data_IF_926544449939
#
_entry.id   IF_926544449939
#
_cell.length_a   1.000
_cell.length_b   1.000
_cell.length_c   1.000
_cell.angle_alpha   90.00
_cell.angle_beta   90.00
_cell.angle_gamma   90.00
#
_symmetry.space_group_name_H-M   'P 1'
#
loop_
_entity.id
_entity.type
_entity.pdbx_description
1 polymer ?
#
# COMPACT_ATOMS: atom_id res chain seq x y z
N UNK A 1 -4.45 15.83 -20.83
CA UNK A 1 -4.77 14.84 -19.79
C UNK A 1 -2.96 14.87 -19.00
N UNK A 2 -3.42 14.73 -17.68
CA UNK A 2 -2.38 14.74 -16.62
C UNK A 2 -2.37 12.96 -16.85
N UNK A 3 -0.70 12.50 -17.31
CA UNK A 3 -0.39 11.20 -17.05
C UNK A 3 -0.05 10.92 -15.21
N UNK A 4 -0.85 10.62 -14.64
CA UNK A 4 -0.55 10.01 -13.73
C UNK A 4 0.46 8.43 -12.90
N UNK A 5 1.28 8.13 -12.08
CA UNK A 5 2.09 7.36 -11.47
C UNK A 5 1.18 6.87 -10.32
N UNK A 6 1.36 5.19 -10.31
CA UNK A 6 0.91 5.24 -8.50
C UNK A 6 2.04 5.52 -7.95
N UNK A 7 1.45 5.99 -6.24
CA UNK A 7 2.32 6.45 -5.57
C UNK A 7 2.76 5.41 -4.52
N UNK A 8 3.65 5.62 -3.42
CA UNK A 8 4.29 4.70 -2.57
C UNK A 8 3.02 4.58 -1.63
N UNK A 9 2.25 5.09 -1.31
CA UNK A 9 0.78 4.55 -0.66
C UNK A 9 0.23 3.61 -1.39
N UNK A 10 0.10 3.39 -2.50
CA UNK A 10 -0.76 3.02 -3.55
C UNK A 10 -0.04 1.38 -3.87
N UNK A 11 1.26 1.65 -3.85
CA UNK A 11 2.18 0.15 -3.86
C UNK A 11 1.96 -0.14 -2.33
N UNK A 12 2.11 0.47 -1.32
CA UNK A 12 2.21 -0.50 -0.20
C UNK A 12 0.91 -0.82 0.81
N UNK A 13 -0.24 -0.25 -0.10
CA UNK A 13 -1.97 -1.20 -0.04
C UNK A 13 -1.50 -1.78 -1.02
N UNK A 14 -1.07 -2.75 -2.17
CA UNK A 14 -1.09 -3.36 -2.80
C UNK A 14 0.15 -4.46 -1.66
N UNK A 15 1.03 -3.74 -1.88
CA UNK A 15 2.17 -4.80 -1.07
C UNK A 15 1.11 -5.67 0.15
N UNK A 16 0.34 -4.84 0.94
CA UNK A 16 -0.13 -5.51 2.43
C UNK A 16 -1.35 -6.82 1.80
N UNK A 17 -1.32 -7.21 0.71
CA UNK A 17 -2.36 -8.15 0.15
C UNK A 17 -1.57 -8.95 -0.84
N UNK A 18 -0.43 -8.83 -1.23
CA UNK A 18 0.01 -9.93 -2.21
C UNK A 18 1.36 -10.93 -1.48
N UNK A 19 1.78 -10.43 -0.40
CA UNK A 19 2.82 -11.44 0.25
C UNK A 19 3.98 -11.20 -0.76
N UNK A 20 5.41 -11.17 -0.25
CA UNK A 20 6.61 -10.86 -0.92
C UNK A 20 7.14 -12.20 -0.92
N UNK A 21 7.77 -12.91 -1.86
CA UNK A 21 8.40 -13.96 -1.71
C UNK A 21 9.86 -13.98 -2.43
N UNK A 22 11.19 -13.59 -2.07
CA UNK A 22 12.47 -13.28 -2.54
C UNK A 22 12.89 -14.83 -3.26
N UNK A 23 12.13 -16.05 -3.23
CA UNK A 23 12.63 -17.10 -4.05
C UNK A 23 11.49 -17.30 -5.26
N UNK A 24 12.04 -17.67 -6.18
CA UNK A 24 10.83 -18.05 -7.47
C UNK A 24 10.10 -19.42 -6.72
N UNK A 25 8.87 -19.56 -6.85
CA UNK A 25 8.04 -20.64 -6.76
C UNK A 25 7.17 -20.70 -7.86
N UNK A 26 6.44 -22.14 -8.09
CA UNK A 26 5.26 -22.60 -8.35
C UNK A 26 3.70 -21.66 -7.91
N UNK A 27 3.09 -21.13 -8.91
CA UNK A 27 1.68 -20.74 -8.36
C UNK A 27 0.96 -22.01 -8.74
N UNK A 28 -0.56 -21.79 -8.14
CA UNK A 28 -1.50 -22.98 -8.40
C UNK A 28 -1.44 -23.46 -9.72
N UNK A 29 -1.79 -22.34 -10.60
CA UNK A 29 -1.25 -22.48 -12.10
C UNK A 29 -0.07 -23.03 -12.91
N UNK A 30 0.81 -23.40 -11.90
CA UNK A 30 1.63 -23.98 -12.06
C UNK A 30 3.33 -22.87 -13.14
N UNK A 31 2.72 -21.48 -12.89
CA UNK A 31 3.77 -20.96 -13.44
C UNK A 31 5.16 -20.39 -12.22
N UNK A 32 6.14 -20.05 -12.74
CA UNK A 32 7.19 -19.37 -12.04
C UNK A 32 6.68 -17.98 -11.48
N UNK A 33 6.89 -18.35 -10.29
CA UNK A 33 6.39 -16.76 -9.85
C UNK A 33 7.45 -15.83 -8.53
N UNK A 34 7.44 -14.59 -8.72
CA UNK A 34 8.55 -14.25 -7.63
C UNK A 34 7.98 -12.83 -7.47
N UNK A 35 8.54 -12.54 -5.79
CA UNK A 35 8.09 -11.00 -5.41
C UNK A 35 6.56 -11.13 -5.16
N UNK A 36 6.16 -9.94 -5.70
CA UNK A 36 4.51 -9.77 -5.41
C UNK A 36 3.96 -10.07 -6.16
N UNK A 37 3.68 -11.56 -7.17
CA UNK A 37 3.12 -11.51 -8.02
C UNK A 37 3.76 -11.69 -9.30
N UNK A 38 5.30 -11.61 -9.79
CA UNK A 38 5.82 -10.98 -10.80
C UNK A 38 6.14 -12.47 -11.46
N UNK A 39 5.76 -12.39 -12.92
CA UNK A 39 6.15 -13.95 -13.45
C UNK A 39 6.64 -13.67 -14.60
N UNK A 40 6.82 -12.47 -15.21
CA UNK A 40 7.58 -12.30 -16.52
C UNK A 40 9.18 -12.46 -16.19
N UNK A 41 9.66 -13.31 -17.17
CA UNK A 41 11.39 -13.83 -16.95
C UNK A 41 11.70 -14.36 -15.80
N UNK A 42 10.89 -15.41 -14.64
CA UNK A 42 10.87 -15.61 -13.83
C UNK A 42 11.00 -17.38 -14.10
N UNK A 43 12.49 -17.81 -13.88
CA UNK A 43 12.39 -19.36 -13.50
C UNK A 43 12.72 -19.88 -12.52
N UNK A 44 13.30 -21.19 -12.94
CA UNK A 44 13.12 -22.18 -10.88
C UNK A 44 14.47 -21.41 -10.62
N UNK A 45 14.49 -21.36 -9.37
CA UNK A 45 16.30 -20.90 -8.55
C UNK A 45 16.58 -19.70 -8.50
N UNK A 46 15.34 -19.00 -8.80
CA UNK A 46 15.66 -17.72 -9.06
C UNK A 46 15.88 -17.13 -7.80
N UNK A 47 16.51 -16.02 -7.28
CA UNK A 47 16.46 -15.52 -6.14
C UNK A 47 16.60 -13.60 -6.22
N UNK A 48 15.79 -12.94 -5.71
CA UNK A 48 16.09 -11.83 -5.39
C UNK A 48 16.15 -10.58 -4.53
N UNK A 49 16.50 -9.62 -4.21
CA UNK A 49 16.53 -8.60 -3.38
C UNK A 49 14.95 -7.89 -2.94
N UNK A 50 14.97 -7.80 -1.87
CA UNK A 50 13.61 -6.75 -1.58
C UNK A 50 13.70 -5.77 -2.45
N UNK A 51 14.66 -5.02 -2.88
CA UNK A 51 15.02 -3.51 -3.52
C UNK A 51 14.10 -4.38 -4.83
N UNK A 52 14.59 -5.07 -5.62
CA UNK A 52 14.32 -5.71 -6.47
C UNK A 52 12.88 -5.82 -7.23
N UNK A 53 12.28 -7.12 -6.01
CA UNK A 53 10.68 -7.07 -5.45
C UNK A 53 10.10 -6.02 -5.79
N UNK A 54 10.37 -4.93 -5.35
CA UNK A 54 9.92 -3.44 -5.26
C UNK A 54 9.33 -3.06 -6.29
N UNK A 55 10.80 -2.94 -7.06
CA UNK A 55 10.78 -2.56 -8.80
C UNK A 55 10.42 -2.97 -9.32
N UNK A 56 9.97 -4.45 -9.22
CA UNK A 56 9.26 -5.38 -10.05
C UNK A 56 7.68 -5.20 -10.07
N UNK A 57 7.19 -4.80 -8.78
CA UNK A 57 6.03 -4.38 -7.94
C UNK A 57 5.78 -2.91 -8.83
N UNK A 58 6.67 -2.24 -8.98
CA UNK A 58 5.89 -0.64 -9.72
C UNK A 58 5.95 -0.77 -10.76
N UNK A 59 6.86 -1.49 -12.00
CA UNK A 59 6.82 -1.73 -12.79
C UNK A 59 5.17 -2.70 -13.56
N UNK A 60 5.22 -3.87 -12.50
CA UNK A 60 3.73 -4.61 -12.85
C UNK A 60 2.14 -3.77 -12.11
N UNK A 61 2.99 -2.98 -11.27
CA UNK A 61 1.84 -1.89 -11.64
C UNK A 61 1.34 -0.54 -11.76
N UNK A 62 2.46 -0.52 -12.79
CA UNK A 62 2.40 0.75 -13.99
C UNK A 62 1.76 0.25 -15.16
N UNK A 63 1.28 -1.20 -15.49
CA UNK A 63 0.29 -1.36 -16.84
C UNK A 63 -1.52 -0.99 -15.88
N UNK A 64 -1.66 -1.50 -14.44
CA UNK A 64 -3.15 -1.04 -14.50
C UNK A 64 -3.20 0.60 -13.90
N UNK A 65 -2.00 0.91 -13.80
CA UNK A 65 -2.08 2.47 -13.23
C UNK A 65 -2.26 3.61 -15.02
N UNK A 66 -1.73 2.92 -16.09
CA UNK A 66 -1.91 3.20 -17.31
C UNK A 66 -3.51 2.83 -17.88
N UNK A 67 -4.13 1.94 -17.26
CA UNK A 67 -5.52 1.66 -18.08
C UNK A 67 -6.58 2.57 -16.73
N UNK A 68 -6.29 2.87 -15.40
CA UNK A 68 -6.62 4.20 -14.59
C UNK A 68 -6.76 5.26 -15.65
N UNK A 69 -5.53 5.71 -16.42
CA UNK A 69 -4.96 6.70 -16.89
C UNK A 69 -5.96 7.28 -17.90
N UNK A 70 -6.85 6.02 -18.16
CA UNK A 70 -7.50 6.69 -19.95
C UNK A 70 -8.83 6.81 -19.01
N UNK A 71 -9.44 7.32 -18.04
CA UNK A 71 -10.26 7.88 -17.36
C UNK A 71 -10.06 9.68 -16.66
N UNK A 72 -9.26 9.47 -17.02
CA UNK A 72 -8.42 11.33 -16.46
C UNK A 72 -9.04 11.99 -16.93
N UNK A 73 -9.71 12.24 -17.70
CA UNK A 73 -9.95 12.98 -18.81
C UNK A 73 -11.40 13.33 -18.50
N UNK A 74 -11.99 11.75 -17.67
CA UNK A 74 -13.25 11.66 -17.49
C UNK A 74 -13.60 12.18 -16.30
N UNK A 75 -12.93 11.52 -15.25
CA UNK A 75 -13.31 11.93 -13.91
C UNK A 75 -12.25 12.83 -13.22
N UNK A 76 -10.86 12.92 -13.68
CA UNK A 76 -10.06 13.73 -13.03
C UNK A 76 -10.07 13.69 -11.46
N UNK A 77 -9.43 12.28 -11.28
CA UNK A 77 -8.92 11.53 -9.98
C UNK A 77 -7.71 11.90 -9.29
N UNK A 78 -7.89 12.30 -7.81
CA UNK A 78 -6.47 12.97 -7.71
C UNK A 78 -5.93 11.34 -7.37
N UNK A 79 -4.35 11.86 -6.45
CA UNK A 79 -3.57 10.59 -6.01
C UNK A 79 -4.26 9.45 -5.63
N UNK A 80 -5.19 9.67 -4.21
CA UNK A 80 -5.82 8.38 -3.50
C UNK A 80 -6.52 7.96 -4.44
N UNK A 81 -7.60 8.42 -5.65
CA UNK A 81 -8.41 8.07 -5.92
C UNK A 81 -7.81 6.70 -7.02
N UNK A 82 -6.72 7.53 -7.23
CA UNK A 82 -5.98 6.93 -8.37
C UNK A 82 -5.20 5.67 -8.03
N UNK A 83 -4.70 5.80 -6.60
CA UNK A 83 -4.17 4.44 -6.10
C UNK A 83 -4.99 3.62 -5.81
N UNK A 84 -5.72 4.25 -5.29
CA UNK A 84 -7.43 3.06 -4.75
C UNK A 84 -7.53 2.25 -6.55
N UNK A 85 -7.73 3.35 -7.64
CA UNK A 85 -8.02 2.03 -8.60
C UNK A 85 -7.00 1.60 -8.79
N UNK A 86 -5.56 2.12 -8.98
CA UNK A 86 -5.07 0.92 -9.52
C UNK A 86 -4.41 -0.43 -8.88
N UNK A 87 -5.24 0.01 -7.54
CA UNK A 87 -4.84 -1.67 -6.43
C UNK A 87 -6.19 -2.36 -7.17
N UNK A 88 -7.37 -1.74 -7.03
CA UNK A 88 -8.23 -2.39 -7.72
C UNK A 88 -8.13 -3.20 -8.73
N UNK A 89 -7.70 -2.63 -10.19
CA UNK A 89 -6.92 -2.99 -11.32
C UNK A 89 -5.86 -4.19 -11.20
N UNK A 90 -5.67 -4.16 -10.04
CA UNK A 90 -4.21 -4.85 -10.11
C UNK A 90 -4.51 -6.59 -9.68
N UNK A 91 -5.79 -6.25 -8.96
CA UNK A 91 -5.97 -7.50 -8.18
C UNK A 91 -6.78 -7.91 -9.09
N UNK A 92 -8.46 -7.03 -9.37
CA UNK A 92 -9.71 -7.38 -10.30
C UNK A 92 -9.22 -7.40 -11.57
N UNK A 93 -8.27 -6.86 -12.37
CA UNK A 93 -8.01 -7.07 -13.67
C UNK A 93 -8.36 -5.55 -14.51
N UNK A 94 -8.12 -5.41 -15.60
CA UNK A 94 -8.09 -4.04 -16.14
C UNK A 94 -9.58 -4.30 -16.95
N UNK A 95 -10.43 -5.32 -16.89
CA UNK A 95 -11.81 -5.96 -17.82
C UNK A 95 -12.41 -5.49 -16.64
N UNK A 96 -13.05 -5.70 -14.97
CA UNK A 96 -13.33 -4.91 -13.83
C UNK A 96 -13.21 -3.71 -13.93
N UNK A 97 -12.51 -3.17 -13.94
CA UNK A 97 -12.13 -1.70 -14.33
C UNK A 97 -12.77 -1.07 -14.82
N UNK A 98 -12.91 -1.69 -16.33
CA UNK A 98 -13.72 -0.88 -17.48
C UNK A 98 -15.11 -1.54 -17.43
N UNK A 99 -15.66 -2.10 -16.89
CA UNK A 99 -16.84 -3.01 -15.94
C UNK A 99 -17.60 -1.20 -15.35
N UNK A 100 -16.52 -1.29 -13.87
CA UNK A 100 -16.69 0.06 -12.96
C UNK A 100 -16.66 1.15 -14.14
N UNK A 101 -16.14 1.36 -14.77
CA UNK A 101 -16.17 3.02 -15.39
C UNK A 101 -17.25 2.82 -16.43
N UNK A 102 -17.59 1.68 -17.03
CA UNK A 102 -18.69 1.82 -18.07
C UNK A 102 -20.41 1.91 -17.06
N UNK A 103 -20.48 1.69 -15.92
CA UNK A 103 -21.47 1.74 -15.10
C UNK A 103 -21.84 2.67 -14.23
N UNK A 104 -20.59 3.74 -13.75
CA UNK A 104 -20.70 4.52 -12.94
C UNK A 104 -20.94 5.90 -13.73
N UNK A 105 -21.26 7.09 -13.17
CA UNK A 105 -20.92 8.36 -13.87
C UNK A 105 -20.26 9.08 -12.93
N UNK A 106 -20.38 9.25 -11.70
CA UNK A 106 -19.68 9.91 -10.31
C UNK A 106 -18.63 8.91 -9.68
N UNK A 107 -17.50 9.92 -9.13
CA UNK A 107 -16.52 8.95 -8.19
C UNK A 107 -17.30 8.37 -7.50
N UNK A 108 -18.32 8.57 -6.25
CA UNK A 108 -19.15 7.84 -5.50
C UNK A 108 -19.66 6.60 -5.97
N UNK A 109 -20.16 6.52 -6.85
CA UNK A 109 -20.87 5.60 -7.70
C UNK A 109 -19.38 4.50 -8.00
N UNK A 110 -18.37 4.29 -8.65
CA UNK A 110 -17.06 3.76 -8.51
C UNK A 110 -16.34 3.65 -7.54
N UNK A 111 -16.40 4.65 -6.09
CA UNK A 111 -15.98 4.10 -5.01
C UNK A 111 -17.20 2.93 -4.52
N UNK A 112 -18.25 2.58 -4.75
CA UNK A 112 -19.06 1.78 -3.99
C UNK A 112 -19.45 0.91 -4.91
N UNK A 113 -19.52 1.02 -6.32
CA UNK A 113 -19.47 -0.48 -7.06
C UNK A 113 -18.08 -1.35 -7.40
N UNK A 114 -16.64 -0.41 -6.73
CA UNK A 114 -15.48 -1.81 -6.43
C UNK A 114 -15.74 -2.44 -5.33
N UNK A 115 -16.34 -2.29 -3.95
CA UNK A 115 -16.90 -2.81 -3.12
C UNK A 115 -18.09 -4.18 -3.22
N UNK A 116 -18.19 -4.38 -4.47
CA UNK A 116 -19.07 -5.50 -4.74
C UNK A 116 -17.90 -6.93 -5.20
N UNK A 117 -16.50 -6.00 -5.79
CA UNK A 117 -15.62 -7.00 -6.08
C UNK A 117 -15.27 -7.65 -5.16
N UNK A 118 -15.73 -8.54 -4.36
CA UNK A 118 -15.31 -9.27 -2.95
C UNK A 118 -15.81 -10.77 -2.87
N UNK A 119 -15.77 -11.26 -4.27
CA UNK A 119 -16.12 -12.94 -4.24
C UNK A 119 -14.87 -13.25 -4.79
N UNK A 120 -14.69 -15.05 -4.61
CA UNK A 120 -13.99 -15.69 -5.19
C UNK A 120 -14.66 -17.03 -5.65
N UNK A 121 -14.98 -17.91 -7.18
CA UNK A 121 -15.53 -18.56 -7.28
C UNK A 121 -16.91 -18.40 -6.65
N UNK A 122 -17.28 -17.52 -6.78
CA UNK A 122 -18.98 -17.24 -6.35
C UNK A 122 -19.44 -17.16 -5.17
N UNK A 123 -18.31 -17.07 -4.00
CA UNK A 123 -18.38 -16.93 -2.66
C UNK A 123 -17.70 -15.78 -2.34
N UNK A 124 -17.80 -14.65 -0.94
CA UNK A 124 -17.80 -13.71 -0.93
C UNK A 124 -16.33 -14.46 0.37
N UNK A 125 -15.41 -13.17 0.00
CA UNK A 125 -14.26 -13.85 0.72
C UNK A 125 -13.61 -12.69 2.00
N UNK A 126 -13.88 -12.32 2.96
CA UNK A 126 -13.28 -12.01 4.06
C UNK A 126 -12.12 -11.40 3.78
N UNK A 127 -11.10 -11.69 2.85
CA UNK A 127 -9.60 -11.31 2.66
C UNK A 127 -10.47 -9.88 1.44
N UNK A 128 -11.25 -10.40 0.59
CA UNK A 128 -11.45 -9.41 -0.56
C UNK A 128 -12.38 -8.23 0.31
N UNK A 129 -13.34 -8.43 1.02
CA UNK A 129 -14.04 -7.89 1.72
C UNK A 129 -13.02 -6.67 2.43
N UNK A 130 -12.18 -7.23 3.23
CA UNK A 130 -10.99 -6.41 3.55
C UNK A 130 -10.52 -5.69 2.92
N UNK A 131 -9.87 -5.43 1.47
CA UNK A 131 -9.24 -5.16 0.86
C UNK A 131 -9.92 -4.06 0.26
N UNK A 132 -11.17 -4.49 -0.36
CA UNK A 132 -11.90 -3.27 -0.86
C UNK A 132 -12.27 -2.34 -0.05
N UNK A 133 -12.68 -2.53 1.20
CA UNK A 133 -12.66 -1.79 2.51
C UNK A 133 -11.53 -0.81 2.49
N UNK A 134 -10.50 -1.15 2.51
CA UNK A 134 -9.35 -0.58 2.68
C UNK A 134 -8.95 0.81 0.94
N UNK A 135 -9.92 0.33 -0.23
CA UNK A 135 -9.07 0.86 -1.29
C UNK A 135 -10.53 1.90 -1.20
N UNK A 136 -11.85 1.43 -0.45
CA UNK A 136 -12.92 2.70 -0.67
C UNK A 136 -12.04 3.86 0.43
N UNK A 137 -11.80 3.87 1.69
CA UNK A 137 -11.08 4.34 2.59
C UNK A 137 -10.08 5.21 1.95
N UNK A 138 -9.37 4.57 1.07
CA UNK A 138 -8.01 5.53 0.36
C UNK A 138 -8.87 6.66 -0.64
N UNK A 139 -9.93 6.04 -1.45
CA UNK A 139 -10.32 6.39 -2.55
C UNK A 139 -10.78 7.71 -1.76
N UNK A 140 -12.11 7.30 -0.63
CA UNK A 140 -12.44 8.77 -0.08
C UNK A 140 -11.67 9.58 0.75
N UNK A 141 -10.78 9.48 1.00
CA UNK A 141 -9.43 9.98 1.56
C UNK A 141 -9.07 11.41 0.74
N UNK A 142 -9.27 11.05 -0.35
CA UNK A 142 -9.09 12.18 -1.50
C UNK A 142 -9.96 13.38 -1.81
N UNK A 143 -11.05 12.75 -1.25
CA UNK A 143 -12.24 13.98 -1.51
C UNK A 143 -11.78 15.14 -0.26
N UNK A 144 -11.40 15.56 0.37
CA UNK A 144 -11.42 15.80 1.36
C UNK A 144 -9.89 16.64 1.49
N UNK A 145 -10.22 17.68 0.74
CA UNK A 145 -8.81 18.79 0.76
C UNK A 145 -8.68 19.16 1.66
N UNK A 146 -8.37 19.43 3.24
CA UNK A 146 -7.81 20.21 4.22
C UNK A 146 -7.23 18.99 4.78
N UNK A 147 -6.29 19.68 5.35
CA UNK A 147 -5.21 18.29 6.12
C UNK A 147 -6.07 17.80 7.19
N UNK A 148 -5.97 16.50 6.89
CA UNK A 148 -7.03 15.71 7.71
C UNK A 148 -5.89 14.33 7.93
N UNK A 149 -5.70 14.08 9.00
CA UNK A 149 -5.12 12.85 9.42
C UNK A 149 -6.13 11.80 9.27
N UNK A 150 -6.68 11.68 7.95
CA UNK A 150 -7.23 10.37 7.37
C UNK A 150 -6.81 9.21 7.07
N UNK A 151 -5.56 9.23 7.74
CA UNK A 151 -5.12 7.76 7.26
C UNK A 151 -6.07 6.51 8.34
N UNK A 152 -5.33 5.14 7.86
CA UNK A 152 -6.13 3.91 8.56
C UNK A 152 -4.90 3.31 9.26
N UNK A 153 -5.38 2.21 9.99
CA UNK A 153 -4.61 1.66 10.97
C UNK A 153 -4.91 0.18 10.93
N UNK A 154 -4.33 -0.61 10.98
CA UNK A 154 -4.56 -2.11 10.79
C UNK A 154 -3.66 -2.94 11.59
N UNK A 155 -3.92 -4.04 12.37
CA UNK A 155 -2.82 -5.18 12.73
C UNK A 155 -1.72 -5.70 11.97
N UNK A 156 -0.76 -6.02 12.15
CA UNK A 156 0.32 -6.67 11.21
C UNK A 156 1.82 -6.45 12.64
N UNK A 157 1.92 -7.76 12.95
CA UNK A 157 3.20 -8.04 13.33
C UNK A 157 4.62 -7.98 12.62
N UNK A 158 5.92 -7.47 12.80
CA UNK A 158 7.07 -7.70 11.72
C UNK A 158 7.95 -7.29 12.55
N UNK A 159 9.69 -7.40 11.80
CA UNK A 159 10.15 -6.70 12.38
C UNK A 159 10.60 -5.39 11.34
N UNK A 160 11.41 -4.24 11.42
CA UNK A 160 11.24 -3.33 10.86
C UNK A 160 13.16 -2.86 11.23
N UNK A 161 13.39 -3.12 10.13
CA UNK A 161 15.39 -2.38 10.18
C UNK A 161 15.24 -0.94 9.51
N UNK A 162 15.89 -0.16 10.46
CA UNK A 162 16.27 1.14 10.21
C UNK A 162 17.09 1.36 9.16
N UNK A 163 17.29 2.08 8.18
CA UNK A 163 18.21 2.60 7.69
C UNK A 163 19.03 3.64 7.33
N UNK A 164 18.33 4.85 8.59
CA UNK A 164 18.33 5.82 8.67
C UNK A 164 18.06 6.19 10.32
N UNK A 165 18.39 7.27 10.86
CA UNK A 165 18.04 7.66 12.25
C UNK A 165 16.86 8.15 12.03
N UNK A 166 16.05 7.36 12.75
CA UNK A 166 14.29 7.71 13.14
C UNK A 166 13.98 7.67 14.21
N UNK A 167 13.21 9.03 14.78
CA UNK A 167 12.87 9.72 15.81
C UNK A 167 11.65 8.42 16.68
N UNK A 168 12.00 8.36 17.72
CA UNK A 168 10.85 7.69 18.43
C UNK A 168 9.50 8.45 18.96
N UNK A 169 8.39 8.40 18.58
CA UNK A 169 7.34 9.31 18.96
C UNK A 169 6.55 8.39 19.72
N UNK A 170 5.25 9.16 20.83
CA UNK A 170 4.35 8.82 21.91
C UNK A 170 2.86 8.63 20.89
N UNK A 171 3.46 9.59 19.52
CA UNK A 171 2.06 9.24 18.52
C UNK A 171 2.47 9.61 17.07
N UNK A 172 1.62 8.52 16.27
CA UNK A 172 2.01 9.18 15.12
C UNK A 172 1.87 10.47 14.66
N UNK A 173 2.35 11.50 15.22
CA UNK A 173 2.46 12.85 14.44
C UNK A 173 3.68 13.30 14.01
N UNK A 174 4.14 14.74 13.64
CA UNK A 174 5.00 15.40 13.71
C UNK A 174 5.39 16.58 14.93
N UNK A 175 4.59 16.22 15.54
CA UNK A 175 4.83 17.25 17.07
C UNK A 175 5.62 17.29 17.95
N UNK A 176 6.17 18.29 18.36
CA UNK A 176 7.52 18.10 19.14
C UNK A 176 7.44 17.69 20.36
N UNK A 177 5.85 17.57 21.33
CA UNK A 177 5.71 17.34 21.99
C UNK A 177 5.53 15.83 22.27
N UNK A 178 5.53 15.11 21.22
CA UNK A 178 4.89 13.41 20.54
C UNK A 178 6.84 12.92 20.93
N UNK A 179 8.10 13.87 20.44
CA UNK A 179 9.24 13.13 20.64
C UNK A 179 9.19 12.87 22.00
N UNK A 180 9.80 11.56 21.82
CA UNK A 180 10.40 11.40 23.00
C UNK A 180 11.80 11.27 23.54
N UNK A 181 12.96 12.23 22.63
CA UNK A 181 13.67 12.45 22.96
C UNK A 181 15.42 10.86 22.27
N UNK A 182 14.32 10.08 22.09
CA UNK A 182 14.83 8.71 21.90
C UNK A 182 14.88 8.64 20.15
N UNK A 183 16.01 8.15 19.74
CA UNK A 183 16.07 7.60 18.07
C UNK A 183 16.06 5.98 18.04
N UNK A 184 16.32 5.35 17.08
CA UNK A 184 16.37 4.75 16.45
C UNK A 184 17.92 5.01 15.20
N UNK A 185 18.92 3.96 15.76
CA UNK A 185 19.86 4.71 14.08
C UNK A 185 19.64 3.90 13.24
N UNK A 186 20.64 4.03 12.46
CA UNK A 186 20.79 2.62 11.07
C UNK A 186 21.23 1.23 11.52
N UNK A 187 20.57 0.68 11.23
CA UNK A 187 21.30 -0.65 11.73
C UNK A 187 20.28 -1.31 12.52
N UNK A 188 19.45 -0.25 13.18
CA UNK A 188 18.90 -1.08 14.68
C UNK A 188 17.33 -1.68 14.15
N UNK A 189 16.84 -2.41 14.84
CA UNK A 189 15.34 -3.21 14.33
C UNK A 189 14.51 -3.01 16.09
N UNK A 190 13.47 -2.91 15.20
CA UNK A 190 11.82 -3.11 16.36
C UNK A 190 10.90 -3.96 16.16
N UNK A 191 10.27 -4.79 16.81
CA UNK A 191 8.97 -5.44 16.52
C UNK A 191 8.18 -4.60 17.17
N UNK A 192 6.91 -4.65 15.67
CA UNK A 192 6.06 -3.98 15.87
C UNK A 192 4.79 -4.90 15.74
N UNK A 193 3.32 -4.31 16.05
CA UNK A 193 2.57 -5.11 15.51
C UNK A 193 1.16 -4.04 15.48
N UNK A 194 1.02 -3.23 14.84
CA UNK A 194 0.51 -2.38 14.25
C UNK A 194 1.33 -1.21 13.27
N UNK A 195 0.80 -0.83 11.96
CA UNK A 195 1.12 -0.09 10.97
C UNK A 195 0.07 1.17 10.64
N UNK A 196 0.24 2.15 10.94
CA UNK A 196 -0.32 3.63 10.55
C UNK A 196 -0.34 3.52 9.38
N UNK A 197 -1.16 3.80 8.12
CA UNK A 197 -0.86 4.49 7.16
C UNK A 197 -1.54 6.07 6.64
N UNK A 198 -0.75 6.86 5.98
CA UNK A 198 -1.14 8.30 5.78
C UNK A 198 -1.94 8.85 7.22
N UNK A 199 -1.03 8.68 8.28
CA UNK A 199 -1.17 9.75 9.30
C UNK A 199 -0.09 10.80 8.83
N UNK A 200 -0.69 12.16 9.49
CA UNK A 200 0.11 13.43 8.96
C UNK A 200 1.28 13.28 7.72
N UNK A 201 0.95 12.47 6.58
CA UNK A 201 2.10 12.95 5.11
C UNK A 201 2.87 11.45 5.82
N UNK A 202 2.57 10.47 6.40
CA UNK A 202 3.88 9.14 6.86
C UNK A 202 3.18 8.27 6.89
N UNK A 203 3.49 6.90 6.31
CA UNK A 203 3.55 5.68 7.22
C UNK A 203 3.94 5.37 8.72
N UNK A 204 3.35 4.81 9.68
CA UNK A 204 4.01 4.74 10.61
C UNK A 204 4.15 3.30 11.09
N UNK A 205 4.97 2.69 11.90
CA UNK A 205 5.18 1.20 12.86
C UNK A 205 4.48 2.20 14.25
N UNK A 206 3.89 0.77 15.08
CA UNK A 206 3.82 1.23 16.58
C UNK A 206 3.98 -0.04 16.97
N UNK A 207 4.92 -0.03 18.25
CA UNK A 207 5.44 -0.98 18.79
C UNK A 207 5.30 -1.07 20.61
N UNK A 208 5.41 -1.65 21.35
CA UNK A 208 5.70 -1.38 22.79
C UNK A 208 6.77 -1.36 23.12
N UNK A 209 6.80 0.02 23.58
CA UNK A 209 8.36 -0.06 24.44
C UNK A 209 8.23 -0.64 25.81
N UNK A 210 10.04 -0.63 26.38
CA UNK A 210 10.80 -1.88 27.07
C UNK A 210 9.92 -0.62 28.36
N UNK A 211 9.64 0.14 28.26
CA UNK A 211 9.13 1.04 29.63
C UNK A 211 7.62 1.13 29.78
N UNK A 212 6.54 -0.17 28.97
CA UNK A 212 5.11 -0.48 28.95
C UNK A 212 4.34 0.60 28.29
N UNK A 213 5.23 1.91 27.61
CA UNK A 213 4.51 2.57 26.53
C UNK A 213 4.22 2.06 25.42
N UNK A 214 3.57 3.12 24.53
CA UNK A 214 3.73 2.73 22.95
C UNK A 214 4.80 3.62 22.49
N UNK A 215 5.43 3.40 21.15
CA UNK A 215 6.08 4.25 20.62
C UNK A 215 5.76 4.44 18.97
N UNK A 216 6.06 5.23 18.65
CA UNK A 216 5.86 5.25 17.08
C UNK A 216 6.59 5.35 16.08
N UNK A 217 7.49 5.08 15.23
CA UNK A 217 8.62 5.43 14.10
C UNK A 217 7.73 5.52 12.81
N UNK A 218 8.19 6.37 12.41
CA UNK A 218 7.66 6.73 10.83
C UNK A 218 8.45 5.74 9.79
N UNK A 219 8.21 5.21 8.89
CA UNK A 219 8.79 4.41 8.21
C UNK A 219 8.70 4.76 6.79
N UNK A 220 8.25 5.80 6.07
CA UNK A 220 7.82 6.15 5.08
C UNK A 220 7.34 7.68 4.91
N UNK A 221 8.00 8.65 3.94
CA UNK A 221 8.12 9.88 3.92
C UNK A 221 6.42 10.02 2.67
N UNK A 222 5.54 10.00 2.56
CA UNK A 222 4.52 9.60 1.30
C UNK A 222 4.69 11.18 0.11
N UNK A 223 5.05 12.11 0.42
CA UNK A 223 5.47 13.18 -0.05
C UNK A 223 6.86 13.20 -1.20
N UNK A 224 7.40 12.10 -0.62
CA UNK A 224 9.45 12.12 -1.52
C UNK A 224 9.32 10.35 -2.11
N UNK A 225 8.10 9.88 -1.14
CA UNK A 225 8.66 8.40 -1.68
C UNK A 225 9.32 7.11 -0.44
N UNK A 226 10.62 8.50 0.30
CA UNK A 226 11.81 8.22 0.99
C UNK A 226 11.11 6.80 2.19
N UNK A 227 12.11 5.80 2.33
CA UNK A 227 11.77 4.91 3.18
C UNK A 227 13.02 4.89 4.13
N UNK A 228 12.46 4.58 5.42
CA UNK A 228 13.18 4.81 6.33
C UNK A 228 13.90 3.21 6.75
N UNK A 229 13.45 2.19 5.83
CA UNK A 229 13.90 0.96 6.31
C UNK A 229 13.18 0.30 5.87
N UNK A 230 12.96 -1.19 6.20
CA UNK A 230 12.54 -2.56 5.33
C UNK A 230 11.91 -3.25 6.47
N UNK A 231 10.86 -4.05 6.43
CA UNK A 231 10.00 -4.71 7.00
C UNK A 231 10.87 -6.47 7.01
N UNK A 232 10.76 -6.91 7.75
CA UNK A 232 11.29 -8.63 7.35
C UNK A 232 10.37 -9.32 7.63
#
# INVERSE_FOLDING_TARGET
AIIMNISERGLDLIKSYEGCRLSSYRCPAGVWTIGYGHTSGVYEGMVITQEQADNMLREDAQVYANAVNQYQSRFNFNQAEFDSLTSFAYNCGVGSLQAVMSCCNTKQEIAEECKLYNKGGGVVLAGLVRRREEEYKLFMSGSNNTNNDDGYSYAEKGEYFFNTKVKIRTAPNLDNASFTGICYDAGESVEYHTVHRNKHGYNWIQYNRTNGTQGYCAITDLATGERFGHAI
#
